data_IF_439791554876
#
_entry.id   IF_439791554876
#
_cell.length_a   1.000
_cell.length_b   1.000
_cell.length_c   1.000
_cell.angle_alpha   90.00
_cell.angle_beta   90.00
_cell.angle_gamma   90.00
#
_symmetry.space_group_name_H-M   'P 1'
#
loop_
_entity.id
_entity.type
_entity.pdbx_description
1 polymer ?
#
# COMPACT_ATOMS: atom_id res chain seq x y z
N UNK A 1 -15.12 48.29 -27.34
CA UNK A 1 -16.19 48.30 -27.72
C UNK A 1 -17.50 47.81 -27.01
N UNK A 2 -18.09 48.67 -26.02
CA UNK A 2 -19.22 49.20 -26.37
C UNK A 2 -20.37 48.00 -25.51
N UNK A 3 -21.08 47.74 -24.78
CA UNK A 3 -21.74 48.21 -23.66
C UNK A 3 -22.89 47.95 -23.19
N UNK A 4 -23.20 48.06 -22.13
CA UNK A 4 -24.51 48.43 -21.02
C UNK A 4 -25.75 47.26 -21.10
N UNK A 5 -25.85 47.16 -19.96
CA UNK A 5 -26.91 47.50 -19.50
C UNK A 5 -28.19 47.18 -19.70
N UNK A 6 -29.19 46.28 -18.34
CA UNK A 6 -30.15 47.16 -17.67
C UNK A 6 -31.36 46.41 -16.94
N UNK A 7 -31.24 46.72 -15.45
CA UNK A 7 -32.42 47.11 -14.75
C UNK A 7 -33.23 48.17 -14.82
N UNK A 8 -34.54 48.03 -14.76
CA UNK A 8 -35.31 48.16 -13.01
C UNK A 8 -36.22 47.47 -13.01
N UNK A 9 -36.98 47.74 -11.95
CA UNK A 9 -38.00 48.27 -11.58
C UNK A 9 -38.43 47.21 -10.26
N UNK A 10 -38.70 47.44 -9.15
CA UNK A 10 -39.63 48.44 -8.09
C UNK A 10 -41.26 48.66 -8.28
N UNK A 11 -41.84 48.30 -7.98
CA UNK A 11 -43.47 48.76 -7.19
C UNK A 11 -43.75 48.21 -6.21
N UNK A 12 -44.01 48.50 -5.04
CA UNK A 12 -45.05 48.24 -4.09
C UNK A 12 -46.04 49.40 -4.26
N UNK A 13 -47.57 49.12 -4.11
CA UNK A 13 -47.74 49.78 -2.84
C UNK A 13 -49.36 48.98 -1.77
N UNK A 14 -49.46 49.65 -1.06
CA UNK A 14 -50.28 50.62 -0.35
C UNK A 14 -51.79 49.71 0.52
N UNK A 15 -51.40 50.49 1.66
CA UNK A 15 -52.39 49.90 2.81
C UNK A 15 -53.87 49.96 2.45
N UNK A 16 -54.95 49.39 3.22
CA UNK A 16 -56.19 49.56 3.73
C UNK A 16 -56.83 49.13 4.77
N UNK A 17 -56.42 50.08 6.13
CA UNK A 17 -56.82 49.32 7.36
C UNK A 17 -59.03 49.69 7.12
N UNK A 18 -58.88 48.52 8.07
CA UNK A 18 -60.87 48.67 8.36
C UNK A 18 -60.63 47.62 9.51
N UNK A 19 -60.97 48.58 10.32
CA UNK A 19 -62.13 48.52 11.98
C UNK A 19 -62.73 47.07 12.30
N UNK A 20 -62.05 46.95 13.25
CA UNK A 20 -63.09 46.52 14.55
C UNK A 20 -64.38 45.77 14.69
N UNK A 21 -64.28 44.10 15.42
CA UNK A 21 -65.14 44.52 16.11
C UNK A 21 -64.72 43.30 17.14
N UNK A 22 -64.50 43.54 18.58
CA UNK A 22 -64.40 43.39 20.02
C UNK A 22 -65.24 42.34 20.47
N UNK A 23 -64.96 41.14 20.18
CA UNK A 23 -65.69 40.10 20.97
C UNK A 23 -64.86 38.75 21.92
N UNK A 24 -64.81 39.09 23.04
CA UNK A 24 -63.95 38.41 24.07
C UNK A 24 -64.33 37.36 24.04
N UNK A 25 -63.93 36.25 24.22
CA UNK A 25 -63.97 35.06 24.28
C UNK A 25 -62.74 33.90 25.03
N UNK A 26 -62.88 34.08 26.20
CA UNK A 26 -61.95 33.63 27.28
C UNK A 26 -61.00 32.41 26.94
N UNK A 27 -60.44 31.73 27.64
CA UNK A 27 -58.99 30.72 27.27
C UNK A 27 -59.73 29.51 27.41
N UNK A 28 -60.17 28.99 26.56
CA UNK A 28 -60.56 27.97 26.39
C UNK A 28 -59.53 26.61 27.12
N UNK A 29 -60.32 25.83 27.32
CA UNK A 29 -59.07 24.28 27.96
C UNK A 29 -58.31 23.75 27.50
N UNK A 30 -57.04 23.94 27.92
CA UNK A 30 -55.88 23.31 27.10
C UNK A 30 -56.02 22.23 27.11
N UNK A 31 -55.73 21.63 25.93
CA UNK A 31 -55.76 20.22 25.68
C UNK A 31 -54.74 19.38 26.55
N UNK A 32 -55.10 18.23 26.60
CA UNK A 32 -54.17 17.30 27.69
C UNK A 32 -52.57 17.25 26.85
N UNK A 33 -51.48 17.69 27.61
CA UNK A 33 -50.27 17.44 27.24
C UNK A 33 -49.84 16.01 26.84
N UNK A 34 -50.18 15.29 25.86
CA UNK A 34 -49.44 14.03 25.46
C UNK A 34 -47.82 13.74 25.91
N UNK A 35 -48.33 12.91 26.68
CA UNK A 35 -46.81 12.33 27.22
C UNK A 35 -45.54 12.24 25.82
N UNK A 36 -44.57 12.68 25.84
CA UNK A 36 -43.24 12.76 24.84
C UNK A 36 -42.93 11.37 25.22
N UNK A 37 -43.62 10.37 24.57
CA UNK A 37 -43.12 9.00 24.36
C UNK A 37 -40.99 9.11 24.37
N UNK A 38 -40.62 9.21 25.41
CA UNK A 38 -39.24 8.95 25.89
C UNK A 38 -39.23 7.23 24.93
N UNK A 39 -39.29 7.06 23.57
CA UNK A 39 -38.96 6.03 23.16
C UNK A 39 -37.44 5.74 23.34
N UNK A 40 -37.06 5.03 24.83
CA UNK A 40 -35.73 4.78 24.91
C UNK A 40 -35.45 3.37 24.28
N UNK A 41 -34.52 3.33 22.91
CA UNK A 41 -34.25 2.48 22.11
C UNK A 41 -32.90 1.82 23.24
N UNK A 42 -33.06 0.96 24.18
CA UNK A 42 -32.41 0.56 25.17
C UNK A 42 -32.42 -0.80 23.93
N UNK A 43 -31.49 -0.71 22.99
CA UNK A 43 -30.68 -2.07 22.18
C UNK A 43 -30.10 -2.61 23.13
N UNK A 44 -30.92 -3.63 24.02
CA UNK A 44 -29.70 -4.61 24.69
C UNK A 44 -28.70 -4.59 23.31
N UNK A 45 -27.79 -4.45 23.34
CA UNK A 45 -26.30 -4.76 22.88
C UNK A 45 -25.97 -5.91 22.29
N UNK A 46 -26.32 -6.75 21.31
CA UNK A 46 -25.87 -8.67 21.61
C UNK A 46 -25.02 -8.36 21.06
N UNK A 47 -23.99 -8.23 22.81
CA UNK A 47 -22.77 -8.45 22.66
C UNK A 47 -21.95 -9.62 22.43
N UNK A 48 -22.42 -10.61 22.40
CA UNK A 48 -22.51 -12.27 22.16
C UNK A 48 -22.39 -12.16 20.61
N UNK A 49 -23.27 -11.76 20.14
CA UNK A 49 -23.65 -11.65 18.46
C UNK A 49 -22.30 -10.90 17.77
N UNK A 50 -22.19 -9.78 18.70
CA UNK A 50 -20.89 -8.96 17.85
C UNK A 50 -19.75 -9.44 18.04
N UNK A 51 -19.49 -10.12 19.13
CA UNK A 51 -18.10 -10.86 19.75
C UNK A 51 -17.95 -12.16 18.17
N UNK A 52 -18.86 -12.50 18.07
CA UNK A 52 -19.21 -13.67 17.03
C UNK A 52 -18.67 -13.37 15.62
N UNK A 53 -19.11 -12.01 15.21
CA UNK A 53 -18.59 -11.61 13.86
C UNK A 53 -17.37 -10.91 13.93
N UNK A 54 -17.24 -10.31 15.01
CA UNK A 54 -15.86 -10.11 15.18
C UNK A 54 -14.30 -11.05 15.11
N UNK A 55 -15.28 -12.41 15.59
CA UNK A 55 -14.05 -13.39 15.71
C UNK A 55 -14.09 -14.35 14.05
N UNK A 56 -15.37 -14.17 13.72
CA UNK A 56 -15.92 -14.65 11.93
C UNK A 56 -14.57 -13.68 11.39
N UNK A 57 -14.70 -12.91 11.48
CA UNK A 57 -13.62 -11.72 10.45
C UNK A 57 -12.20 -11.98 10.66
N UNK A 58 -11.84 -11.99 12.18
CA UNK A 58 -10.65 -12.51 12.67
C UNK A 58 -9.94 -14.08 12.02
N UNK A 59 -10.48 -14.86 12.75
CA UNK A 59 -10.37 -15.70 11.94
C UNK A 59 -9.64 -16.15 10.33
N UNK A 60 -10.94 -15.42 9.94
CA UNK A 60 -11.17 -15.27 8.29
C UNK A 60 -9.95 -14.32 7.52
N UNK A 61 -9.37 -13.32 8.33
CA UNK A 61 -8.38 -12.33 8.09
C UNK A 61 -7.02 -13.20 8.56
N UNK A 62 -7.21 -14.02 9.51
CA UNK A 62 -6.10 -14.23 10.31
C UNK A 62 -5.50 -15.71 9.29
N UNK A 63 -6.53 -16.59 8.77
CA UNK A 63 -6.64 -17.89 8.10
C UNK A 63 -6.08 -17.31 6.79
N UNK A 64 -6.72 -16.27 6.37
CA UNK A 64 -6.43 -15.68 5.05
C UNK A 64 -5.16 -15.09 4.95
N UNK A 65 -4.26 -14.51 5.75
CA UNK A 65 -2.77 -14.11 5.48
C UNK A 65 -2.24 -14.89 5.53
N UNK A 66 -2.27 -16.45 6.51
CA UNK A 66 -1.34 -17.44 6.60
C UNK A 66 -1.48 -18.18 5.33
N UNK A 67 -2.67 -18.12 4.59
CA UNK A 67 -2.80 -18.60 3.59
C UNK A 67 -1.70 -17.91 2.14
N UNK A 68 -1.91 -16.94 2.30
CA UNK A 68 -1.16 -15.80 1.60
C UNK A 68 0.49 -15.66 1.62
N UNK A 69 0.98 -15.66 2.67
CA UNK A 69 2.05 -15.49 3.37
C UNK A 69 3.13 -15.91 1.65
N UNK A 70 3.85 -15.75 1.32
CA UNK A 70 4.71 -15.60 -0.02
C UNK A 70 5.91 -17.14 1.01
N UNK A 71 5.77 -17.61 -0.03
CA UNK A 71 6.89 -18.58 0.16
C UNK A 71 8.39 -18.33 0.21
N UNK A 72 8.90 -18.34 0.90
CA UNK A 72 10.57 -17.40 1.44
C UNK A 72 11.58 -18.81 1.10
N UNK A 73 12.62 -18.52 0.55
CA UNK A 73 13.49 -18.87 -0.63
C UNK A 73 14.04 -19.85 0.41
N UNK A 74 14.81 -20.85 0.16
CA UNK A 74 15.86 -22.09 1.08
C UNK A 74 16.88 -21.59 0.67
N UNK A 75 18.61 -21.42 1.44
CA UNK A 75 19.66 -21.83 1.17
C UNK A 75 19.83 -22.54 1.01
N UNK A 76 20.87 -23.57 -0.18
CA UNK A 76 20.99 -24.66 -0.40
C UNK A 76 22.59 -24.04 0.09
N UNK A 77 23.45 -25.23 0.27
CA UNK A 77 24.92 -25.40 -0.06
C UNK A 77 24.77 -26.75 -1.06
N UNK A 78 25.33 -26.65 -2.36
CA UNK A 78 25.40 -27.47 -3.47
C UNK A 78 26.79 -28.16 -2.86
N UNK A 79 26.24 -29.64 -3.88
CA UNK A 79 27.41 -30.40 -3.20
C UNK A 79 29.39 -29.84 -3.42
N UNK A 80 29.33 -29.20 -4.66
CA UNK A 80 30.51 -28.92 -4.25
C UNK A 80 30.89 -27.42 -4.00
N UNK A 81 30.02 -26.88 -3.10
CA UNK A 81 30.36 -25.99 -1.99
C UNK A 81 30.22 -24.52 -2.71
N UNK A 82 28.98 -24.78 -4.05
CA UNK A 82 28.78 -23.53 -4.33
C UNK A 82 27.68 -22.88 -4.02
N UNK A 83 27.08 -21.69 -3.49
CA UNK A 83 26.08 -20.98 -2.53
C UNK A 83 24.67 -21.65 -3.60
N UNK A 84 24.12 -22.09 -3.50
CA UNK A 84 22.66 -22.12 -4.57
C UNK A 84 21.40 -21.68 -3.67
N UNK A 85 20.37 -21.05 -3.72
CA UNK A 85 19.36 -20.55 -3.39
C UNK A 85 18.32 -21.31 -3.89
N UNK A 86 17.50 -21.91 -3.52
CA UNK A 86 16.11 -22.51 -4.44
C UNK A 86 14.79 -21.69 -3.98
N UNK A 87 14.44 -20.87 -4.77
CA UNK A 87 12.69 -20.00 -4.42
C UNK A 87 11.27 -20.83 -5.16
N UNK A 88 11.09 -21.09 -4.41
CA UNK A 88 9.92 -21.86 -4.92
C UNK A 88 8.84 -20.60 -5.21
N UNK A 89 8.19 -21.27 -6.18
CA UNK A 89 7.00 -20.44 -6.50
C UNK A 89 6.25 -19.95 -5.63
N UNK A 90 5.80 -18.88 -5.69
CA UNK A 90 4.42 -17.99 -4.76
C UNK A 90 3.57 -18.32 -5.54
N UNK A 91 2.42 -18.15 -4.93
CA UNK A 91 1.08 -18.15 -5.37
C UNK A 91 0.24 -16.93 -6.65
N UNK A 92 0.96 -15.88 -6.79
CA UNK A 92 1.14 -15.28 -7.37
C UNK A 92 2.01 -15.07 -8.91
N UNK A 93 2.56 -16.37 -8.70
CA UNK A 93 3.62 -16.69 -9.92
C UNK A 93 4.99 -16.18 -9.52
N UNK A 94 5.26 -15.30 -8.61
CA UNK A 94 6.60 -14.39 -8.71
C UNK A 94 7.58 -15.55 -7.83
N UNK A 95 8.79 -15.00 -7.68
CA UNK A 95 9.77 -15.63 -6.75
C UNK A 95 10.26 -14.66 -5.61
N UNK A 96 10.46 -15.07 -4.66
CA UNK A 96 10.61 -14.14 -3.54
C UNK A 96 12.04 -14.36 -2.81
N UNK A 97 12.85 -13.99 -2.56
CA UNK A 97 14.24 -14.27 -1.68
C UNK A 97 14.41 -12.80 -0.88
N UNK A 98 15.25 -13.66 0.40
CA UNK A 98 15.42 -12.36 1.75
C UNK A 98 16.71 -12.42 1.61
N UNK A 99 16.82 -10.88 1.85
CA UNK A 99 18.29 -10.10 1.44
C UNK A 99 18.40 -9.38 2.44
N UNK A 100 19.50 -8.11 1.81
CA UNK A 100 19.78 -7.25 2.78
C UNK A 100 20.50 -6.12 2.06
N UNK A 101 19.90 -4.90 2.19
CA UNK A 101 20.18 -3.20 1.77
C UNK A 101 21.33 -2.77 2.90
N UNK A 102 22.38 -2.76 2.17
CA UNK A 102 23.98 -1.93 3.70
C UNK A 102 23.33 -3.08 5.24
N UNK A 103 22.98 -4.14 5.27
CA UNK A 103 22.36 -4.92 6.27
C UNK A 103 21.09 -4.98 6.67
N UNK A 104 20.51 -4.11 6.05
CA UNK A 104 18.95 -3.81 6.76
C UNK A 104 18.29 -4.87 5.87
N UNK A 105 17.33 -5.49 6.50
CA UNK A 105 16.91 -6.60 5.99
C UNK A 105 15.78 -6.14 4.85
N UNK A 106 15.94 -6.81 3.89
CA UNK A 106 14.63 -6.68 2.25
C UNK A 106 14.52 -7.82 1.57
N UNK A 107 13.04 -8.30 1.54
CA UNK A 107 12.50 -9.09 0.73
C UNK A 107 12.43 -8.54 -0.71
N UNK A 108 13.04 -9.43 -1.39
CA UNK A 108 12.97 -9.09 -3.17
C UNK A 108 12.43 -10.06 -3.89
N UNK A 109 11.66 -9.69 -5.30
CA UNK A 109 11.35 -10.08 -6.00
C UNK A 109 11.88 -10.32 -7.09
N UNK A 110 12.25 -11.62 -7.76
CA UNK A 110 12.88 -11.67 -8.62
C UNK A 110 12.30 -11.18 -10.01
N UNK A 111 12.98 -10.35 -10.57
CA UNK A 111 12.56 -9.57 -11.67
C UNK A 111 13.77 -9.65 -12.76
N UNK A 112 13.70 -10.35 -13.88
CA UNK A 112 14.53 -10.49 -14.81
C UNK A 112 14.30 -9.23 -15.57
N UNK A 113 13.64 -8.51 -15.73
CA UNK A 113 12.73 -7.71 -16.56
C UNK A 113 13.60 -6.74 -16.38
N UNK A 114 13.82 -6.47 -14.99
CA UNK A 114 14.28 -5.47 -14.55
C UNK A 114 15.98 -4.87 -14.83
N UNK A 115 16.55 -4.07 -15.07
CA UNK A 115 17.94 -3.65 -15.19
C UNK A 115 18.69 -3.56 -13.79
N UNK A 116 17.58 -2.92 -12.70
CA UNK A 116 18.47 -2.53 -11.69
C UNK A 116 17.63 -3.01 -10.55
N UNK A 117 18.66 -2.97 -9.15
CA UNK A 117 17.60 -3.40 -8.09
C UNK A 117 16.67 -1.80 -7.58
N UNK A 118 15.68 -2.06 -8.02
CA UNK A 118 14.75 -1.41 -7.59
C UNK A 118 13.86 -1.40 -6.26
N UNK A 119 13.81 -0.30 -5.71
CA UNK A 119 13.09 -0.10 -4.36
C UNK A 119 12.26 1.12 -4.04
N UNK A 120 10.99 1.05 -3.12
CA UNK A 120 10.34 1.78 -2.29
C UNK A 120 11.22 2.78 -1.84
N UNK A 121 10.82 4.18 -1.94
CA UNK A 121 11.38 5.37 -0.30
C UNK A 121 11.40 4.95 0.34
N UNK A 122 10.48 4.07 0.91
CA UNK A 122 10.12 3.72 2.85
C UNK A 122 11.10 3.09 2.84
N UNK A 123 11.73 1.60 1.82
CA UNK A 123 12.87 0.56 2.38
C UNK A 123 14.01 1.28 1.90
N UNK A 124 14.01 2.44 1.04
CA UNK A 124 15.75 3.23 1.23
C UNK A 124 15.26 4.17 2.21
N UNK A 125 14.61 4.36 3.52
CA UNK A 125 15.30 5.45 4.27
C UNK A 125 15.30 4.60 5.21
N UNK A 126 14.54 3.20 5.41
CA UNK A 126 14.34 2.02 6.71
C UNK A 126 15.79 1.45 6.39
N UNK A 127 16.29 1.52 5.20
CA UNK A 127 18.01 1.19 5.30
C UNK A 127 18.88 2.23 4.89
N UNK A 128 18.67 3.41 5.53
CA UNK A 128 19.46 4.87 5.54
C UNK A 128 20.37 4.82 4.41
N UNK A 129 19.71 4.72 3.33
CA UNK A 129 20.50 5.29 1.66
C UNK A 129 20.85 6.72 1.90
N UNK A 130 21.49 6.92 1.66
CA UNK A 130 21.93 8.26 1.04
C UNK A 130 21.00 8.84 -0.27
N UNK A 131 21.11 10.27 0.11
CA UNK A 131 20.17 10.92 -1.42
C UNK A 131 20.84 10.43 -2.55
N UNK A 132 20.31 9.97 -3.66
CA UNK A 132 20.34 9.85 -4.90
C UNK A 132 20.64 10.97 -5.66
N UNK A 133 21.03 10.57 -6.88
CA UNK A 133 20.94 11.71 -7.85
C UNK A 133 19.27 11.58 -8.90
N UNK A 134 18.99 12.59 -9.48
CA UNK A 134 17.94 12.50 -10.07
C UNK A 134 17.53 11.99 -11.37
N UNK A 135 17.05 10.30 -11.52
CA UNK A 135 17.02 9.31 -12.56
C UNK A 135 15.48 9.61 -13.31
N UNK A 136 15.14 9.56 -14.31
CA UNK A 136 14.06 8.97 -14.89
C UNK A 136 14.35 7.59 -14.97
N UNK A 137 12.83 6.17 -14.68
CA UNK A 137 13.01 4.90 -15.07
C UNK A 137 12.08 4.39 -15.86
N UNK A 138 11.79 3.72 -16.91
CA UNK A 138 10.81 2.95 -17.69
C UNK A 138 10.18 1.94 -17.01
N UNK A 139 9.66 1.81 -16.64
CA UNK A 139 8.62 0.81 -16.09
C UNK A 139 7.54 0.48 -16.81
N UNK A 140 6.77 -0.96 -16.42
CA UNK A 140 5.53 -1.05 -16.94
C UNK A 140 4.27 -0.50 -17.24
N UNK A 141 4.03 0.46 -16.63
CA UNK A 141 3.13 1.86 -15.96
C UNK A 141 3.42 3.04 -16.73
N UNK A 142 4.46 3.04 -17.40
CA UNK A 142 5.34 4.06 -18.08
C UNK A 142 6.53 4.54 -17.55
N UNK A 143 6.90 6.03 -17.72
CA UNK A 143 7.69 6.40 -16.65
C UNK A 143 8.01 7.03 -15.87
N UNK A 144 8.75 6.64 -14.46
CA UNK A 144 8.78 6.66 -13.28
C UNK A 144 9.75 7.68 -12.94
N UNK A 145 9.35 8.80 -12.24
CA UNK A 145 10.83 9.63 -11.10
C UNK A 145 10.98 9.07 -10.11
N UNK A 146 12.14 9.30 -10.11
CA UNK A 146 12.76 8.75 -8.69
C UNK A 146 14.53 9.20 -8.60
N UNK A 147 15.30 8.37 -8.02
CA UNK A 147 16.46 8.57 -7.72
C UNK A 147 17.58 7.36 -7.86
N UNK A 148 18.78 7.05 -8.03
CA UNK A 148 19.80 6.51 -8.68
C UNK A 148 20.57 6.75 -7.12
N UNK A 149 20.69 5.53 -6.48
CA UNK A 149 21.92 5.45 -5.03
C UNK A 149 22.73 5.15 -5.66
N UNK A 150 24.53 5.06 -5.96
CA UNK A 150 25.34 4.59 -6.09
C UNK A 150 26.02 3.69 -5.04
N UNK A 151 27.52 2.80 -5.15
CA UNK A 151 27.73 2.22 -4.44
C UNK A 151 27.34 1.63 -2.92
N UNK A 152 26.07 0.46 -3.19
CA UNK A 152 25.66 0.46 -1.84
C UNK A 152 25.89 -1.40 -2.04
N UNK A 153 25.67 -1.73 -0.79
CA UNK A 153 25.92 -3.09 -0.33
C UNK A 153 24.84 -4.00 -0.30
N UNK A 154 24.40 -4.79 -1.67
CA UNK A 154 23.22 -5.71 -1.67
C UNK A 154 23.54 -7.74 -0.98
N UNK A 155 22.93 -7.77 -0.40
CA UNK A 155 22.73 -9.88 0.04
C UNK A 155 21.93 -10.14 -0.31
N UNK A 156 22.17 -10.99 -0.95
CA UNK A 156 20.57 -11.52 -1.84
C UNK A 156 21.07 -13.51 -1.14
N UNK A 157 20.24 -13.99 -0.30
CA UNK A 157 20.82 -15.20 -0.19
C UNK A 157 21.99 -16.15 1.07
N UNK A 158 23.12 -14.93 1.44
CA UNK A 158 24.14 -15.06 1.81
C UNK A 158 25.40 -14.77 0.74
N UNK A 159 25.10 -14.08 -0.18
CA UNK A 159 25.70 -13.95 -1.45
C UNK A 159 25.82 -12.17 -1.30
N UNK A 160 26.81 -11.75 -0.77
CA UNK A 160 26.81 -10.05 -0.54
C UNK A 160 28.05 -9.66 -1.64
N UNK A 161 26.78 -8.21 -2.41
CA UNK A 161 27.74 -8.03 -3.76
C UNK A 161 27.41 -6.27 -3.51
N UNK A 162 29.30 -5.93 -3.39
CA UNK A 162 29.16 -4.51 -3.21
C UNK A 162 29.08 -3.38 -4.40
N UNK A 163 29.18 -2.63 -4.41
CA UNK A 163 28.89 -0.99 -5.47
C UNK A 163 27.88 -1.49 -6.41
N UNK A 164 27.05 -1.51 -6.04
CA UNK A 164 25.40 -2.15 -6.67
C UNK A 164 24.62 -0.30 -6.10
N UNK A 165 24.33 -0.27 -8.03
CA UNK A 165 23.47 1.40 -8.13
C UNK A 165 22.17 0.32 -7.36
N UNK A 166 21.06 0.90 -6.91
CA UNK A 166 20.08 1.14 -6.82
C UNK A 166 18.74 2.15 -6.83
N UNK A 167 17.76 1.44 -7.67
CA UNK A 167 16.81 2.63 -7.76
C UNK A 167 15.99 2.41 -6.94
N UNK A 168 15.29 4.51 -6.61
CA UNK A 168 14.62 3.92 -5.57
C UNK A 168 13.48 5.29 -5.98
N UNK A 169 12.42 4.28 -6.12
CA UNK A 169 11.39 4.60 -7.07
C UNK A 169 10.16 4.42 -6.17
N UNK A 170 9.02 5.87 -5.96
CA UNK A 170 7.91 5.67 -5.01
C UNK A 170 7.21 4.34 -5.84
N UNK A 171 6.40 4.14 -5.26
CA UNK A 171 5.19 3.04 -5.53
C UNK A 171 5.33 1.56 -5.94
N UNK A 172 7.12 1.48 -5.79
CA UNK A 172 7.34 -0.02 -6.02
C UNK A 172 6.34 -1.10 -5.28
N UNK A 173 6.28 -0.82 -4.02
CA UNK A 173 5.98 -1.57 -3.12
C UNK A 173 6.20 -1.96 -1.59
N UNK A 174 6.40 -3.17 -1.03
CA UNK A 174 6.59 -3.20 -0.07
C UNK A 174 8.39 -4.24 -0.17
N UNK A 175 8.02 -4.62 -1.38
CA UNK A 175 9.10 -5.55 -1.72
C UNK A 175 10.15 -4.71 -2.78
N UNK A 176 11.66 -5.05 -2.60
CA UNK A 176 12.55 -5.03 -3.80
C UNK A 176 12.42 -5.57 -4.55
N UNK A 177 13.12 -4.61 -5.90
CA UNK A 177 12.88 -5.80 -7.25
C UNK A 177 14.50 -6.46 -7.56
N UNK A 178 14.90 -7.77 -7.70
CA UNK A 178 16.03 -8.02 -8.30
C UNK A 178 16.57 -8.18 -9.64
N UNK A 179 16.68 -7.04 -9.81
CA UNK A 179 17.53 -6.39 -11.11
C UNK A 179 18.62 -7.42 -11.67
N UNK A 180 18.81 -7.43 -12.90
CA UNK A 180 19.99 -7.82 -13.62
C UNK A 180 21.29 -7.23 -13.34
N UNK A 181 21.40 -6.01 -12.78
CA UNK A 181 22.54 -5.67 -11.88
C UNK A 181 23.09 -6.55 -10.97
N UNK A 182 22.09 -7.21 -10.16
CA UNK A 182 22.40 -8.38 -9.11
C UNK A 182 22.57 -9.63 -10.14
N UNK A 183 21.68 -10.16 -10.59
CA UNK A 183 21.21 -11.52 -11.52
C UNK A 183 22.39 -11.92 -12.55
N UNK A 184 23.12 -10.91 -13.15
CA UNK A 184 24.33 -11.42 -13.84
C UNK A 184 25.35 -11.59 -13.09
N UNK A 185 25.50 -11.81 -11.86
CA UNK A 185 26.64 -12.88 -11.08
C UNK A 185 26.22 -13.88 -10.65
N UNK A 186 25.03 -14.52 -11.41
CA UNK A 186 23.98 -15.57 -11.19
C UNK A 186 23.72 -16.36 -12.18
N UNK A 187 23.85 -17.41 -12.00
CA UNK A 187 23.26 -18.71 -12.69
C UNK A 187 21.57 -18.52 -12.28
N UNK A 188 20.60 -18.66 -13.17
CA UNK A 188 19.59 -18.37 -13.23
C UNK A 188 18.97 -19.41 -13.97
N UNK A 189 18.32 -20.17 -13.00
CA UNK A 189 17.84 -21.50 -13.74
C UNK A 189 16.32 -21.44 -13.11
N UNK A 190 15.04 -21.55 -14.34
CA UNK A 190 13.99 -22.18 -13.82
C UNK A 190 13.02 -23.19 -14.31
N UNK A 191 12.79 -24.36 -12.97
CA UNK A 191 12.16 -25.20 -13.37
C UNK A 191 11.00 -25.59 -12.88
N UNK A 192 9.66 -26.15 -13.55
CA UNK A 192 8.73 -26.16 -12.82
C UNK A 192 8.40 -25.02 -12.10
N UNK A 193 8.18 -25.47 -10.69
CA UNK A 193 7.55 -24.58 -9.37
C UNK A 193 8.53 -24.13 -8.83
N UNK A 194 10.06 -24.11 -9.12
CA UNK A 194 11.11 -23.75 -8.62
C UNK A 194 12.11 -22.67 -9.80
N UNK A 195 12.71 -21.34 -9.12
CA UNK A 195 14.13 -21.40 -9.56
C UNK A 195 14.99 -21.55 -8.31
N UNK A 196 16.24 -21.60 -9.37
CA UNK A 196 17.64 -21.87 -8.87
C UNK A 196 18.30 -20.47 -8.94
N UNK A 197 19.07 -20.15 -8.23
CA UNK A 197 20.10 -19.24 -8.00
C UNK A 197 21.34 -19.54 -7.56
N UNK A 198 22.32 -19.60 -8.70
CA UNK A 198 23.67 -20.15 -8.18
C UNK A 198 24.80 -19.45 -8.57
N UNK A 199 25.72 -19.00 -7.53
CA UNK A 199 26.41 -18.23 -7.86
C UNK A 199 27.42 -18.07 -8.68
N UNK A 200 27.97 -17.44 -9.78
CA UNK A 200 28.48 -17.76 -11.26
C UNK A 200 30.20 -17.39 -10.29
N UNK A 201 31.40 -18.31 -10.25
CA UNK A 201 32.52 -18.18 -10.24
C UNK A 201 32.46 -18.41 -8.44
N UNK A 202 33.90 -18.44 -8.04
CA UNK A 202 34.03 -17.83 -6.88
C UNK A 202 33.97 -16.39 -6.36
N UNK A 203 33.13 -16.07 -5.96
CA UNK A 203 33.02 -14.43 -5.49
C UNK A 203 33.06 -14.76 -3.89
N UNK A 204 34.22 -14.00 -3.50
CA UNK A 204 34.99 -13.70 -2.35
C UNK A 204 33.61 -13.62 -1.26
N UNK A 205 34.14 -14.55 -0.17
CA UNK A 205 33.65 -14.69 0.68
C UNK A 205 34.35 -13.56 1.69
#
# INVERSE_FOLDING_TARGET
MKVESHLPGEEAPERRAGHACLRGNGPGPRPPRRPAGRHAIAGKANIPYLLFWVSLVAVTYFGMNALTAPKIAKVAVSNNGALEIVIPRSRNGHYFVEGAINGHPVTFMVDTGATTVAIDSRIARAARLPKGYPATFGTASGEAQGETVPRQSVTVGGLRIDNVSIAVINGVGEVGLLGQNILRYMEVTQSGDQMVLRAKGELRR
#
